data_IF_646481845939
#
_entry.id   IF_646481845939
#
_cell.length_a   1.000
_cell.length_b   1.000
_cell.length_c   1.000
_cell.angle_alpha   90.00
_cell.angle_beta   90.00
_cell.angle_gamma   90.00
#
_symmetry.space_group_name_H-M   'P 1'
#
loop_
_entity.id
_entity.type
_entity.pdbx_description
1 polymer ?
#
# COMPACT_ATOMS: atom_id res chain seq x y z
N UNK A 1 -8.67 -7.83 46.66
CA UNK A 1 -8.07 -6.09 46.83
C UNK A 1 -7.93 -5.03 45.91
N UNK A 2 -9.59 -4.53 46.14
CA UNK A 2 -8.78 -3.90 45.02
C UNK A 2 -8.06 -2.13 45.01
N UNK A 3 -7.19 -2.43 43.89
CA UNK A 3 -6.19 -1.07 43.48
C UNK A 3 -7.41 -0.29 43.00
N UNK A 4 -7.91 0.57 43.38
CA UNK A 4 -8.53 1.76 42.40
C UNK A 4 -7.82 2.62 41.99
N UNK A 5 -7.98 2.38 40.35
CA UNK A 5 -6.98 2.97 39.40
C UNK A 5 -7.38 5.01 39.29
N UNK A 6 -6.70 5.68 39.67
CA UNK A 6 -6.83 6.38 40.11
C UNK A 6 -6.41 7.41 38.36
N UNK A 7 -6.77 6.54 37.48
CA UNK A 7 -7.05 7.26 35.90
C UNK A 7 -7.91 8.58 36.22
N UNK A 8 -7.05 9.92 35.84
CA UNK A 8 -7.63 10.83 35.23
C UNK A 8 -7.81 11.22 34.26
N UNK A 9 -8.73 12.00 34.12
CA UNK A 9 -9.56 12.48 32.69
C UNK A 9 -8.48 13.19 31.76
N UNK A 10 -8.85 13.05 30.86
CA UNK A 10 -7.88 14.31 29.65
C UNK A 10 -7.39 15.79 29.75
N UNK A 11 -8.74 15.81 30.39
CA UNK A 11 -9.16 17.32 30.79
C UNK A 11 -8.28 17.66 32.20
N UNK A 12 -7.84 16.81 32.73
CA UNK A 12 -6.92 17.31 34.29
C UNK A 12 -5.75 16.75 34.09
N UNK A 13 -5.45 16.02 33.24
CA UNK A 13 -3.94 15.45 32.63
C UNK A 13 -3.34 16.57 31.68
N UNK A 14 -4.14 17.14 31.01
CA UNK A 14 -3.93 18.45 30.14
C UNK A 14 -4.05 19.87 30.90
N UNK A 15 -4.97 20.14 32.15
CA UNK A 15 -4.75 20.98 32.82
C UNK A 15 -3.21 21.14 34.24
N UNK A 16 -2.97 19.71 34.35
CA UNK A 16 -1.56 19.48 35.06
C UNK A 16 -0.51 19.56 34.57
N UNK A 17 -0.53 19.54 33.00
CA UNK A 17 0.75 19.70 31.85
C UNK A 17 0.84 21.08 31.86
N UNK A 18 -0.48 22.18 31.77
CA UNK A 18 -0.02 23.37 31.63
C UNK A 18 0.00 24.27 32.61
N UNK A 19 0.05 23.50 34.00
CA UNK A 19 0.17 24.31 35.30
C UNK A 19 2.14 23.56 35.65
N UNK A 20 2.55 23.12 34.81
CA UNK A 20 3.80 22.36 35.23
C UNK A 20 3.89 21.99 36.50
N UNK A 21 2.71 20.87 36.77
CA UNK A 21 2.63 20.05 38.14
C UNK A 21 4.02 19.09 38.76
N UNK A 22 4.45 19.77 40.08
CA UNK A 22 5.39 18.24 40.15
C UNK A 22 5.05 17.29 40.42
N UNK A 23 3.43 16.95 40.00
CA UNK A 23 3.14 15.89 40.75
C UNK A 23 3.02 15.01 38.60
N UNK A 24 3.38 15.07 38.06
CA UNK A 24 3.80 14.71 36.74
C UNK A 24 5.43 14.15 36.33
N UNK A 25 5.44 13.38 36.04
CA UNK A 25 6.58 12.83 35.39
C UNK A 25 6.65 11.84 33.99
N UNK A 26 7.38 12.34 33.14
CA UNK A 26 7.38 11.72 31.63
C UNK A 26 8.80 10.99 31.94
N UNK A 27 8.42 9.41 30.99
CA UNK A 27 9.55 8.61 30.90
C UNK A 27 9.03 8.27 29.61
N UNK A 28 10.28 8.31 29.02
CA UNK A 28 10.74 7.81 27.16
C UNK A 28 10.24 6.55 27.05
N UNK A 29 9.63 6.11 26.17
CA UNK A 29 9.31 4.98 25.93
C UNK A 29 9.48 4.76 24.47
N UNK A 30 8.75 5.56 23.64
CA UNK A 30 9.15 5.64 22.25
C UNK A 30 9.92 6.51 21.45
N UNK A 31 10.12 6.53 20.50
CA UNK A 31 11.21 7.80 19.75
C UNK A 31 10.58 9.34 19.70
N UNK A 32 9.57 9.25 19.64
CA UNK A 32 8.54 10.44 19.63
C UNK A 32 7.69 10.75 20.73
N UNK A 33 7.57 9.73 21.82
CA UNK A 33 6.60 10.04 22.31
C UNK A 33 7.14 9.21 24.02
N UNK A 34 6.72 10.04 24.83
CA UNK A 34 6.81 9.84 26.30
C UNK A 34 5.42 9.50 27.04
N UNK A 35 5.71 8.41 27.93
CA UNK A 35 4.56 7.90 29.08
C UNK A 35 4.07 8.68 30.10
N UNK A 36 2.99 8.98 30.79
CA UNK A 36 3.17 10.23 31.61
C UNK A 36 2.66 9.59 33.04
N UNK A 37 2.88 10.11 33.67
CA UNK A 37 2.30 9.40 35.06
C UNK A 37 2.25 10.62 36.01
N UNK A 38 1.37 10.37 37.25
CA UNK A 38 1.00 11.42 37.90
C UNK A 38 1.16 10.90 39.57
N UNK A 39 1.77 11.18 40.09
CA UNK A 39 1.92 10.58 41.49
C UNK A 39 2.63 9.35 41.55
N UNK A 40 3.43 9.04 40.55
CA UNK A 40 4.18 7.48 40.28
C UNK A 40 3.46 6.65 39.57
N UNK A 41 1.80 6.99 39.21
CA UNK A 41 1.14 5.75 38.29
C UNK A 41 0.63 5.95 37.13
N UNK A 42 0.71 4.95 36.47
CA UNK A 42 1.11 4.90 34.76
C UNK A 42 -0.45 5.60 34.29
N UNK A 43 -0.53 6.59 33.77
CA UNK A 43 -1.93 7.11 33.09
C UNK A 43 -1.75 6.28 31.67
N UNK A 44 -3.23 6.25 31.00
CA UNK A 44 -3.38 5.57 29.38
C UNK A 44 -3.47 6.74 28.83
N UNK A 45 -2.20 7.36 28.97
CA UNK A 45 -2.39 9.06 28.06
C UNK A 45 -0.55 8.89 27.91
N UNK A 46 -0.40 9.38 26.67
CA UNK A 46 1.63 9.45 26.46
C UNK A 46 1.03 11.19 25.82
N UNK A 47 2.47 11.44 26.03
CA UNK A 47 2.64 12.95 24.92
C UNK A 47 3.74 12.92 24.09
N UNK A 48 3.58 13.50 23.34
CA UNK A 48 4.13 14.04 21.68
C UNK A 48 5.08 14.70 22.24
N UNK A 49 6.60 14.40 21.55
CA UNK A 49 7.74 15.25 22.86
C UNK A 49 7.92 16.13 21.71
N UNK A 50 7.33 15.93 20.05
CA UNK A 50 6.89 17.50 19.31
C UNK A 50 6.38 18.14 19.11
N UNK A 51 5.32 18.09 19.34
CA UNK A 51 4.31 19.45 19.54
C UNK A 51 3.56 19.12 20.87
N UNK A 52 4.09 18.61 22.36
CA UNK A 52 3.30 17.94 23.40
C UNK A 52 1.55 17.99 23.75
N UNK A 53 1.92 17.23 22.54
CA UNK A 53 -0.23 16.89 22.20
C UNK A 53 -0.26 15.84 23.29
N UNK A 54 -1.11 15.64 24.15
CA UNK A 54 -1.53 14.28 24.61
C UNK A 54 -2.43 13.76 24.02
N UNK A 55 -2.34 12.20 23.92
CA UNK A 55 -3.46 11.21 23.85
C UNK A 55 -3.78 10.27 24.24
N UNK A 56 -4.24 9.59 24.27
CA UNK A 56 -5.35 8.56 24.72
C UNK A 56 -4.27 7.08 24.01
N UNK A 57 -3.82 6.44 24.99
CA UNK A 57 -3.28 5.12 24.59
C UNK A 57 -3.34 4.39 25.98
N UNK A 58 -4.31 3.10 25.41
CA UNK A 58 -4.95 1.82 26.06
C UNK A 58 -3.69 0.47 26.04
N UNK A 59 -3.07 -0.22 26.50
CA UNK A 59 -2.43 -1.42 25.88
C UNK A 59 -2.91 -2.21 24.75
N UNK A 60 -4.97 -2.45 24.85
CA UNK A 60 -5.28 -2.89 23.76
C UNK A 60 -5.64 -2.52 22.59
N UNK A 61 -5.25 -1.10 22.40
CA UNK A 61 -5.62 -0.24 21.54
C UNK A 61 -4.83 -0.30 20.48
N UNK A 62 -3.12 -0.98 20.47
CA UNK A 62 -2.55 -0.80 19.76
C UNK A 62 -1.66 0.75 19.28
N UNK A 63 -0.84 -0.06 18.42
CA UNK A 63 -0.19 1.79 18.23
C UNK A 63 -0.40 2.44 17.13
N UNK A 64 -1.59 2.48 16.64
CA UNK A 64 -2.53 3.63 15.89
C UNK A 64 -2.42 4.82 16.43
N UNK A 65 -3.00 5.04 17.39
CA UNK A 65 -2.92 6.85 17.82
C UNK A 65 -1.82 7.21 17.45
N UNK A 66 -0.35 6.61 18.01
CA UNK A 66 1.18 7.11 17.21
C UNK A 66 1.13 7.27 16.42
N UNK A 67 0.71 6.10 15.16
CA UNK A 67 1.22 6.56 13.82
C UNK A 67 0.34 7.47 13.61
N UNK A 68 -0.83 7.98 13.42
CA UNK A 68 -1.99 8.69 13.08
C UNK A 68 -1.06 9.88 13.16
N UNK A 69 -0.90 10.15 14.80
CA UNK A 69 -0.61 11.60 15.47
C UNK A 69 1.07 11.77 14.54
N UNK A 70 1.77 10.50 14.19
CA UNK A 70 2.92 10.99 13.80
C UNK A 70 3.08 11.78 12.23
N UNK A 71 2.06 11.49 11.22
CA UNK A 71 1.88 11.79 10.23
C UNK A 71 0.61 13.27 10.27
N UNK A 72 0.56 13.51 11.21
CA UNK A 72 -0.05 15.01 11.71
C UNK A 72 0.12 15.52 12.87
N UNK A 73 1.31 15.48 13.05
CA UNK A 73 2.21 15.99 13.71
C UNK A 73 2.17 17.36 14.14
N UNK A 74 1.63 18.78 13.96
CA UNK A 74 1.70 20.42 14.06
C UNK A 74 3.21 20.32 13.87
N UNK A 75 4.13 20.22 14.41
CA UNK A 75 5.31 20.42 14.49
C UNK A 75 5.87 20.15 13.43
N UNK A 76 5.93 18.78 12.78
CA UNK A 76 6.36 18.76 11.56
C UNK A 76 6.09 19.05 10.13
N UNK A 77 4.62 19.61 10.28
CA UNK A 77 4.33 20.34 9.61
C UNK A 77 4.01 21.46 8.86
N UNK A 78 5.20 22.14 9.49
CA UNK A 78 5.91 23.66 9.76
C UNK A 78 7.04 23.65 8.86
N UNK A 79 7.24 22.67 8.36
CA UNK A 79 8.48 22.82 7.26
C UNK A 79 8.10 21.95 5.98
N UNK A 80 6.80 21.92 5.72
CA UNK A 80 6.12 22.19 4.29
C UNK A 80 5.07 23.04 4.12
N UNK A 81 5.07 24.21 3.40
CA UNK A 81 4.02 25.25 3.16
C UNK A 81 3.26 24.49 2.36
N UNK A 82 2.32 23.35 2.64
CA UNK A 82 1.45 23.18 1.44
C UNK A 82 0.10 23.33 2.76
N UNK A 83 -0.66 24.40 2.55
CA UNK A 83 -2.04 24.42 3.26
C UNK A 83 -3.10 23.73 2.37
N UNK A 84 -3.28 22.49 3.57
CA UNK A 84 -4.33 22.03 3.61
C UNK A 84 -5.07 21.18 2.26
N UNK A 85 -4.01 20.52 2.11
CA UNK A 85 -4.67 19.54 0.80
C UNK A 85 -4.92 18.41 1.03
N UNK A 86 -6.38 18.39 1.36
CA UNK A 86 -7.56 17.37 1.23
C UNK A 86 -6.28 15.55 0.41
N UNK A 87 -5.54 15.16 1.12
CA UNK A 87 -5.57 13.78 0.28
C UNK A 87 -6.61 13.31 -0.93
N UNK A 88 -6.24 13.22 -1.92
CA UNK A 88 -6.96 12.92 -2.75
C UNK A 88 -7.54 11.64 -2.73
N UNK A 89 -8.74 11.00 -2.39
CA UNK A 89 -9.28 9.75 -2.27
C UNK A 89 -8.23 8.46 -3.06
N UNK A 90 -7.89 9.00 -3.81
CA UNK A 90 -6.83 7.70 -4.67
C UNK A 90 -5.79 7.35 -3.72
N UNK A 91 -5.53 7.88 -2.58
CA UNK A 91 -4.00 7.69 -2.26
C UNK A 91 -4.51 6.59 -0.95
N UNK A 92 -5.87 6.29 -0.73
CA UNK A 92 -6.12 5.13 0.43
C UNK A 92 -6.61 3.51 -0.62
N UNK A 93 -6.45 3.75 -2.05
CA UNK A 93 -6.78 2.94 -2.33
C UNK A 93 -5.10 2.01 -3.12
N UNK A 94 -3.61 3.04 -3.19
CA UNK A 94 -2.20 2.62 -3.69
C UNK A 94 -1.77 2.00 -2.56
N UNK A 95 -2.85 1.30 -1.60
CA UNK A 95 -1.97 0.52 -0.73
C UNK A 95 -1.60 -1.25 -0.89
N UNK A 96 -0.80 -1.66 -2.11
CA UNK A 96 -0.34 -2.66 -1.93
C UNK A 96 0.89 -2.58 -3.25
N UNK A 97 1.62 -2.06 -4.17
CA UNK A 97 2.32 -2.14 -5.19
C UNK A 97 3.77 -2.23 -4.31
N UNK A 98 3.97 -3.09 -3.51
CA UNK A 98 5.31 -3.61 -3.59
C UNK A 98 5.58 -4.36 -5.26
N UNK A 99 6.75 -3.53 -6.12
CA UNK A 99 7.35 -4.26 -6.95
C UNK A 99 7.21 -4.14 -8.40
N UNK A 100 6.08 -3.60 -8.67
CA UNK A 100 5.30 -3.69 -10.06
C UNK A 100 5.40 -2.78 -11.26
N UNK A 101 6.71 -3.17 -12.16
CA UNK A 101 6.74 -1.97 -13.66
C UNK A 101 4.83 -1.75 -13.61
N UNK A 102 4.36 -0.81 -13.52
CA UNK A 102 2.69 -0.77 -13.97
C UNK A 102 2.75 -0.65 -15.48
N UNK A 103 2.19 -1.71 -16.13
CA UNK A 103 1.94 -1.76 -17.69
C UNK A 103 1.19 -0.64 -17.93
N UNK A 104 1.29 0.45 -18.59
CA UNK A 104 0.87 1.33 -18.98
C UNK A 104 -0.99 0.48 -19.08
N UNK A 105 -1.64 1.90 -18.98
CA UNK A 105 -3.59 1.38 -18.55
C UNK A 105 -4.15 1.13 -20.47
N UNK A 106 -3.59 2.13 -20.82
CA UNK A 106 -3.78 2.12 -22.79
C UNK A 106 -3.50 0.70 -23.20
N UNK A 107 -2.42 0.04 -22.70
CA UNK A 107 -2.04 -1.18 -23.29
C UNK A 107 -2.40 -2.28 -22.58
N UNK A 108 -2.82 -2.43 -21.45
CA UNK A 108 -3.91 -3.55 -20.88
C UNK A 108 -5.39 -3.41 -21.66
N UNK A 109 -5.87 -2.12 -21.52
CA UNK A 109 -7.16 -2.39 -22.11
C UNK A 109 -7.22 -2.47 -23.94
N UNK A 110 -6.00 -2.47 -24.76
CA UNK A 110 -5.84 -2.57 -25.82
C UNK A 110 -5.73 -4.10 -26.28
N UNK A 111 -5.10 -4.75 -25.48
CA UNK A 111 -4.85 -6.09 -24.79
C UNK A 111 -6.02 -7.18 -24.54
N UNK A 112 -6.84 -6.44 -24.21
CA UNK A 112 -7.83 -6.93 -23.02
C UNK A 112 -8.71 -7.19 -24.30
N UNK A 113 -8.95 -5.86 -24.91
CA UNK A 113 -9.81 -6.13 -26.46
C UNK A 113 -9.52 -6.71 -27.29
N UNK A 114 -7.78 -6.99 -28.15
CA UNK A 114 -8.21 -8.22 -28.45
C UNK A 114 -8.36 -9.75 -28.17
N UNK A 115 -7.96 -10.07 -27.04
CA UNK A 115 -8.27 -10.80 -26.07
C UNK A 115 -9.80 -11.52 -26.71
N UNK A 116 -10.81 -10.77 -26.03
CA UNK A 116 -12.03 -10.34 -26.34
C UNK A 116 -12.55 -10.71 -28.09
N UNK A 117 -11.84 -9.98 -28.90
CA UNK A 117 -12.02 -10.54 -30.37
C UNK A 117 -11.56 -12.00 -30.64
N UNK A 118 -10.39 -12.07 -30.13
CA UNK A 118 -9.85 -13.56 -30.76
C UNK A 118 -10.48 -14.92 -29.76
N UNK A 119 -11.34 -14.00 -28.44
CA UNK A 119 -12.39 -15.74 -28.32
C UNK A 119 -12.92 -15.49 -29.14
N UNK A 120 -14.00 -14.20 -29.38
CA UNK A 120 -15.33 -14.14 -30.23
C UNK A 120 -15.31 -14.51 -31.75
N UNK A 121 -14.23 -14.67 -32.37
CA UNK A 121 -13.94 -14.80 -33.85
C UNK A 121 -13.61 -16.04 -33.80
N UNK A 122 -12.52 -16.76 -33.21
CA UNK A 122 -12.49 -18.18 -32.67
C UNK A 122 -13.00 -19.22 -32.13
N UNK A 123 -14.51 -18.64 -31.56
CA UNK A 123 -15.34 -19.44 -30.83
C UNK A 123 -14.35 -20.41 -29.83
N UNK A 124 -13.89 -19.49 -28.88
CA UNK A 124 -12.73 -20.42 -27.97
C UNK A 124 -13.61 -19.59 -26.43
N UNK A 125 -13.50 -20.44 -25.22
CA UNK A 125 -13.54 -20.37 -24.36
C UNK A 125 -12.68 -18.94 -23.28
N UNK A 126 -13.22 -18.36 -22.53
CA UNK A 126 -12.30 -17.42 -22.06
C UNK A 126 -11.66 -18.28 -20.99
N UNK A 127 -11.66 -19.30 -20.49
CA UNK A 127 -10.80 -20.34 -19.64
C UNK A 127 -9.49 -20.29 -20.59
N UNK A 128 -9.33 -20.27 -21.59
CA UNK A 128 -8.22 -20.42 -22.33
C UNK A 128 -7.07 -19.41 -22.26
N UNK A 129 -7.71 -18.41 -22.10
CA UNK A 129 -6.37 -17.07 -21.43
C UNK A 129 -6.00 -17.52 -19.95
N UNK A 130 -6.14 -18.17 -19.35
CA UNK A 130 -5.45 -18.75 -18.46
C UNK A 130 -4.79 -19.57 -18.34
N UNK A 131 -4.70 -20.77 -19.12
CA UNK A 131 -3.93 -21.90 -19.90
C UNK A 131 -2.29 -21.66 -19.44
N UNK A 132 -1.59 -22.15 -19.26
CA UNK A 132 -0.33 -22.36 -19.20
C UNK A 132 0.35 -21.99 -20.61
N UNK A 133 -0.29 -23.05 -21.50
CA UNK A 133 0.10 -23.25 -22.79
C UNK A 133 0.35 -21.47 -23.10
N UNK A 134 -1.02 -21.27 -23.36
CA UNK A 134 -1.36 -19.56 -23.76
C UNK A 134 -0.54 -18.61 -23.20
N UNK A 135 -0.15 -18.79 -21.98
CA UNK A 135 0.90 -17.54 -21.14
C UNK A 135 1.79 -18.15 -21.48
N UNK A 136 2.50 -18.98 -21.48
CA UNK A 136 4.08 -18.89 -22.39
C UNK A 136 4.18 -18.86 -23.66
N UNK A 137 3.30 -19.15 -24.38
CA UNK A 137 3.26 -18.73 -25.79
C UNK A 137 2.80 -17.23 -26.34
N UNK A 138 2.95 -16.61 -25.07
CA UNK A 138 2.21 -15.20 -25.47
C UNK A 138 3.42 -14.74 -24.96
N UNK A 139 4.21 -15.09 -24.13
CA UNK A 139 5.52 -14.43 -23.16
C UNK A 139 6.48 -14.70 -24.10
N UNK A 140 6.74 -15.72 -25.33
CA UNK A 140 7.29 -16.30 -26.46
C UNK A 140 7.44 -14.97 -27.33
N UNK A 141 6.51 -14.84 -27.65
CA UNK A 141 5.80 -13.79 -29.01
C UNK A 141 6.45 -12.53 -28.61
N UNK A 142 6.22 -12.05 -27.08
CA UNK A 142 6.69 -10.74 -26.46
C UNK A 142 8.24 -10.98 -26.72
N UNK A 143 9.03 -11.58 -26.10
CA UNK A 143 10.42 -12.02 -25.97
C UNK A 143 10.93 -11.81 -27.26
N UNK A 144 10.62 -12.55 -28.41
CA UNK A 144 10.57 -12.54 -29.78
C UNK A 144 10.83 -11.46 -31.25
N UNK A 145 9.59 -10.66 -30.43
CA UNK A 145 9.16 -9.86 -30.69
C UNK A 145 9.99 -8.02 -30.43
N UNK A 146 10.65 -8.46 -29.03
CA UNK A 146 11.37 -6.81 -28.97
C UNK A 146 12.66 -7.05 -29.18
N UNK A 147 13.33 -7.66 -29.87
CA UNK A 147 14.67 -7.23 -30.71
C UNK A 147 14.34 -7.05 -32.20
N UNK A 148 12.73 -7.28 -32.75
CA UNK A 148 12.68 -7.27 -34.01
C UNK A 148 11.72 -6.03 -34.16
N UNK A 149 10.87 -5.18 -33.45
CA UNK A 149 10.56 -4.08 -33.38
C UNK A 149 10.93 -2.77 -33.15
N UNK A 150 12.18 -2.51 -33.57
CA UNK A 150 13.08 -0.99 -33.54
C UNK A 150 13.71 -1.17 -35.24
N UNK A 151 13.42 -2.09 -35.91
CA UNK A 151 13.94 -2.34 -37.24
C UNK A 151 13.30 -2.58 -38.62
N UNK A 152 11.69 -3.35 -38.12
CA UNK A 152 11.34 -4.19 -39.42
C UNK A 152 10.05 -4.27 -38.83
N UNK A 153 9.09 -4.27 -39.81
CA UNK A 153 7.83 -4.30 -39.49
C UNK A 153 7.57 -5.53 -39.67
N UNK A 154 6.77 -6.55 -38.39
CA UNK A 154 7.18 -8.00 -38.42
C UNK A 154 5.71 -8.29 -39.13
N UNK A 155 6.09 -9.17 -40.17
CA UNK A 155 5.09 -10.06 -40.53
C UNK A 155 3.98 -11.18 -39.70
N UNK A 156 2.69 -11.09 -39.15
CA UNK A 156 2.51 -11.78 -38.25
C UNK A 156 2.34 -13.20 -39.14
N UNK A 157 1.40 -13.03 -40.30
CA UNK A 157 1.35 -14.30 -41.31
C UNK A 157 2.36 -15.16 -41.07
N UNK A 158 3.49 -14.93 -41.91
CA UNK A 158 4.42 -15.42 -41.87
C UNK A 158 5.18 -16.08 -40.43
N UNK A 159 5.33 -15.12 -39.18
CA UNK A 159 6.10 -15.97 -38.04
C UNK A 159 5.15 -16.78 -37.25
N UNK A 160 3.98 -17.25 -37.14
CA UNK A 160 3.62 -18.61 -37.00
C UNK A 160 3.39 -19.51 -37.77
N UNK A 161 3.71 -20.58 -37.55
CA UNK A 161 4.01 -22.06 -37.66
C UNK A 161 2.27 -22.36 -38.28
N UNK A 162 2.24 -22.87 -39.86
CA UNK A 162 1.34 -23.21 -40.09
C UNK A 162 0.82 -24.40 -39.47
N UNK A 163 -0.81 -24.89 -39.38
CA UNK A 163 -1.18 -26.07 -38.28
C UNK A 163 -0.28 -27.57 -38.49
N UNK A 164 -0.31 -27.61 -39.80
CA UNK A 164 0.37 -28.86 -39.97
C UNK A 164 1.85 -28.72 -39.86
N UNK A 165 2.28 -27.77 -39.68
CA UNK A 165 3.84 -27.93 -38.63
C UNK A 165 3.64 -28.20 -37.21
N UNK A 166 2.96 -27.40 -36.70
CA UNK A 166 2.50 -27.64 -35.49
C UNK A 166 1.87 -29.35 -35.37
N UNK A 167 1.29 -29.69 -36.30
CA UNK A 167 0.76 -30.98 -35.87
C UNK A 167 1.63 -32.14 -35.72
N UNK A 168 2.63 -32.02 -36.93
CA UNK A 168 4.07 -33.03 -36.83
C UNK A 168 5.23 -33.08 -35.92
N UNK A 169 5.18 -31.63 -35.07
CA UNK A 169 5.76 -31.59 -34.12
C UNK A 169 5.23 -32.22 -32.79
N UNK A 170 3.84 -32.12 -32.65
CA UNK A 170 3.24 -33.09 -31.63
C UNK A 170 3.18 -34.30 -31.70
N UNK A 171 3.14 -34.97 -33.33
CA UNK A 171 2.77 -36.19 -33.26
C UNK A 171 4.09 -37.45 -33.16
N UNK A 172 5.20 -36.77 -32.01
CA UNK A 172 6.11 -37.94 -31.71
C UNK A 172 5.96 -38.21 -29.64
N UNK A 173 4.76 -38.84 -29.79
CA UNK A 173 4.64 -39.63 -28.43
C UNK A 173 3.55 -40.73 -28.89
#
# INVERSE_FOLDING_TARGET
MSMTSNQLNKKDIERLVSQNSTSISYKKHWNNFSQIYVSNVKQDFIVCDDCKTILIYKSSTGSGCMINHLRSCPSKLKHDNSSGEQQKINNYFNKNSNDNKQIPKSIKRAITTSCAEFVAEDSRSFKLLQGLGFIRLAQQLFDSGQPLSSSIPIDIENLLPAPTTVSNFYCIC
#
